data_IF_198382016879
#
_entry.id   IF_198382016879
#
_cell.length_a   1.000
_cell.length_b   1.000
_cell.length_c   1.000
_cell.angle_alpha   90.00
_cell.angle_beta   90.00
_cell.angle_gamma   90.00
#
_symmetry.space_group_name_H-M   'P 1'
#
loop_
_entity.id
_entity.type
_entity.pdbx_description
1 polymer ?
#
# COMPACT_ATOMS: atom_id res chain seq x y z
N UNK A 1 16.81 -13.00 -31.53
CA UNK A 1 16.31 -13.71 -30.45
C UNK A 1 16.14 -12.64 -29.37
N UNK A 2 15.77 -12.35 -28.85
CA UNK A 2 14.88 -11.44 -28.07
C UNK A 2 14.20 -12.37 -26.72
N UNK A 3 14.41 -12.37 -25.51
CA UNK A 3 14.07 -12.99 -24.55
C UNK A 3 13.33 -12.13 -23.82
N UNK A 4 11.96 -12.64 -23.56
CA UNK A 4 10.96 -12.55 -22.78
C UNK A 4 11.28 -11.87 -21.63
N UNK A 5 11.15 -10.64 -21.46
CA UNK A 5 11.23 -10.15 -20.05
C UNK A 5 10.18 -10.37 -18.71
N UNK A 6 8.81 -10.96 -19.27
CA UNK A 6 7.49 -10.47 -19.02
C UNK A 6 7.25 -11.09 -17.92
N UNK A 7 7.59 -11.36 -16.47
CA UNK A 7 7.38 -12.14 -15.76
C UNK A 7 7.91 -11.69 -13.61
N UNK A 8 8.41 -10.48 -13.76
CA UNK A 8 9.36 -9.99 -12.52
C UNK A 8 8.04 -9.25 -11.64
N UNK A 9 6.84 -9.47 -10.78
CA UNK A 9 6.12 -9.02 -10.27
C UNK A 9 6.90 -8.04 -9.24
N UNK A 10 7.31 -8.55 -8.56
CA UNK A 10 8.34 -7.64 -7.57
C UNK A 10 9.96 -7.28 -7.52
N UNK A 11 10.60 -6.42 -8.58
CA UNK A 11 12.10 -6.93 -9.11
C UNK A 11 12.71 -5.90 -7.94
N UNK A 12 12.18 -5.48 -6.86
CA UNK A 12 12.69 -4.68 -6.12
C UNK A 12 12.92 -5.79 -4.86
N UNK A 13 12.42 -6.68 -4.70
CA UNK A 13 12.65 -7.85 -3.99
C UNK A 13 13.99 -8.62 -4.12
N UNK A 14 14.73 -8.49 -5.03
CA UNK A 14 15.78 -9.18 -5.31
C UNK A 14 16.60 -8.17 -4.91
N UNK A 15 17.52 -8.80 -3.83
CA UNK A 15 18.68 -7.77 -3.35
C UNK A 15 17.99 -7.00 -2.13
N UNK A 16 17.24 -7.28 -1.66
CA UNK A 16 16.19 -6.40 -0.78
C UNK A 16 17.26 -6.71 0.70
N UNK A 17 17.78 -5.58 1.33
CA UNK A 17 18.73 -5.43 2.32
C UNK A 17 17.85 -5.49 4.21
N UNK A 18 17.92 -6.64 4.71
CA UNK A 18 17.30 -6.61 5.85
C UNK A 18 17.66 -5.37 6.91
N UNK A 19 18.55 -3.95 6.62
CA UNK A 19 18.88 -3.18 7.21
C UNK A 19 17.63 -1.98 6.95
N UNK A 20 16.97 -2.18 5.49
CA UNK A 20 15.79 -1.27 5.36
C UNK A 20 14.48 -1.73 5.95
N UNK A 21 14.67 -2.77 6.59
CA UNK A 21 12.67 -3.33 6.82
C UNK A 21 12.99 -2.33 8.25
N UNK A 22 13.74 -1.84 9.05
CA UNK A 22 13.06 -0.47 10.39
C UNK A 22 12.92 0.49 9.39
N UNK A 23 13.37 0.85 8.58
CA UNK A 23 12.91 2.23 7.56
C UNK A 23 11.35 2.37 7.06
N UNK A 24 11.24 0.82 6.44
CA UNK A 24 10.27 0.82 5.61
C UNK A 24 9.26 0.11 6.95
N UNK A 25 9.52 -0.04 7.81
CA UNK A 25 8.06 0.31 8.93
C UNK A 25 7.62 1.05 9.51
N UNK A 26 8.70 1.77 9.66
CA UNK A 26 8.47 3.63 9.89
C UNK A 26 7.60 3.86 9.05
N UNK A 27 8.50 4.02 7.77
CA UNK A 27 7.50 4.92 6.67
C UNK A 27 5.86 3.84 6.03
N UNK A 28 6.13 2.77 6.56
CA UNK A 28 4.87 2.27 6.28
C UNK A 28 3.31 2.94 7.31
N UNK A 29 3.99 2.53 8.59
CA UNK A 29 3.26 2.79 9.65
C UNK A 29 2.72 4.58 10.03
N UNK A 30 4.01 5.36 9.26
CA UNK A 30 3.40 6.70 9.13
C UNK A 30 2.28 6.82 7.49
N UNK A 31 2.69 6.31 6.60
CA UNK A 31 1.65 6.50 5.88
C UNK A 31 0.06 5.99 6.32
N UNK A 32 0.12 4.84 6.77
CA UNK A 32 -1.29 3.87 7.43
C UNK A 32 -1.61 4.86 8.29
N UNK A 33 -1.19 5.95 8.64
CA UNK A 33 -1.72 7.06 10.08
C UNK A 33 -2.29 8.27 9.50
N UNK A 34 -1.73 8.39 8.30
CA UNK A 34 -2.17 9.19 7.24
C UNK A 34 -3.40 8.77 6.20
N UNK A 35 -3.29 7.45 5.71
CA UNK A 35 -4.19 6.95 4.78
C UNK A 35 -5.66 6.44 5.36
N UNK A 36 -5.39 5.76 6.80
CA UNK A 36 -6.80 5.91 7.26
C UNK A 36 -7.83 6.35 7.47
N UNK A 37 -7.09 7.89 8.42
CA UNK A 37 -8.05 8.99 8.74
C UNK A 37 -8.76 9.47 6.98
N UNK A 38 -8.06 9.94 5.94
CA UNK A 38 -8.41 10.17 5.04
C UNK A 38 -9.30 9.14 4.11
N UNK A 39 -8.99 8.31 3.86
CA UNK A 39 -9.88 6.68 3.78
C UNK A 39 -11.68 6.79 4.16
N UNK A 40 -11.30 6.87 5.58
CA UNK A 40 -13.00 6.92 6.07
C UNK A 40 -13.01 8.79 6.02
N UNK A 41 -12.80 9.63 5.72
CA UNK A 41 -13.37 11.01 5.08
C UNK A 41 -13.94 11.32 3.97
N UNK A 42 -13.49 10.16 2.63
CA UNK A 42 -13.70 9.67 1.51
C UNK A 42 -14.77 8.91 1.73
N UNK A 43 -14.93 8.12 2.51
CA UNK A 43 -16.35 6.83 2.58
C UNK A 43 -17.66 8.36 3.40
N UNK A 44 -17.47 8.78 4.36
CA UNK A 44 -18.29 9.88 4.66
C UNK A 44 -18.58 10.91 3.70
N UNK A 45 -17.85 11.78 2.38
CA UNK A 45 -17.99 12.25 1.92
C UNK A 45 -18.64 11.47 0.50
N UNK A 46 -18.49 10.34 0.17
CA UNK A 46 -19.99 9.25 -0.73
C UNK A 46 -21.17 8.93 0.17
N UNK A 47 -21.21 9.21 1.57
CA UNK A 47 -22.69 9.29 1.81
C UNK A 47 -22.69 7.51 2.23
N UNK A 48 -21.29 7.06 2.23
CA UNK A 48 -21.10 5.66 2.57
C UNK A 48 -20.71 5.23 4.69
N UNK A 49 -20.86 4.23 4.73
CA UNK A 49 -20.50 3.64 6.16
C UNK A 49 -18.93 3.86 6.09
N UNK A 50 -18.51 4.76 7.12
CA UNK A 50 -16.95 4.97 7.45
C UNK A 50 -16.08 3.15 7.22
N UNK A 51 -16.78 2.52 7.72
CA UNK A 51 -15.89 0.97 7.47
C UNK A 51 -15.33 1.04 5.84
N UNK A 52 -16.33 0.92 5.04
CA UNK A 52 -15.70 1.02 3.69
C UNK A 52 -14.77 1.77 3.14
N UNK A 53 -14.50 3.01 3.62
CA UNK A 53 -12.91 3.71 3.59
C UNK A 53 -12.07 2.64 4.14
N UNK A 54 -12.10 1.67 5.34
CA UNK A 54 -11.50 1.22 5.94
C UNK A 54 -11.02 -0.03 4.74
N UNK A 55 -11.51 -0.55 4.26
CA UNK A 55 -11.98 -1.90 3.19
C UNK A 55 -11.48 -1.51 2.03
N UNK A 56 -11.34 -0.69 1.54
CA UNK A 56 -10.74 -0.11 -0.03
C UNK A 56 -9.13 -0.02 0.47
N UNK A 57 -8.21 0.63 1.85
CA UNK A 57 -7.13 0.37 2.00
C UNK A 57 -6.82 -1.14 2.06
N UNK A 58 -6.92 -2.23 2.06
CA UNK A 58 -6.98 -3.52 2.18
C UNK A 58 -6.89 -3.73 0.68
N UNK A 59 -7.77 -3.75 -0.20
CA UNK A 59 -7.77 -4.19 -1.29
C UNK A 59 -7.87 -3.11 -2.20
N UNK A 60 -6.62 -2.66 -2.89
CA UNK A 60 -7.36 -1.59 -3.88
C UNK A 60 -8.08 -2.16 -4.97
N UNK A 61 -8.69 -1.18 -5.60
CA UNK A 61 -9.00 -1.74 -7.08
C UNK A 61 -8.16 -1.78 -8.09
#
# INVERSE_FOLDING_TARGET
MTATRETVLAPTLVGYRRTWLRADLVAGLSAGAVVIPQAMAYATIADMPVQIGLYTCLVPP
#
